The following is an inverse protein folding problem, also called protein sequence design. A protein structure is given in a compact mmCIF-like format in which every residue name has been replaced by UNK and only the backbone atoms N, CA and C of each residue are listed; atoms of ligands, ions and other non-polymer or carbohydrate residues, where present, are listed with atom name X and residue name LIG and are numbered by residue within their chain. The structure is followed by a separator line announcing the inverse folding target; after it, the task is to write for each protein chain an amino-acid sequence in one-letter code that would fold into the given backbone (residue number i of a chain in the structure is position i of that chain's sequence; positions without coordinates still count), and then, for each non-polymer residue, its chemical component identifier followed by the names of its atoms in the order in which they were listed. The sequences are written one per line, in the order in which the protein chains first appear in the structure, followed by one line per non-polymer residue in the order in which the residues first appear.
data_IF_323681696235
#
_entry.id   IF_323681696235
#
_cell.length_a   1.000
_cell.length_b   1.000
_cell.length_c   1.000
_cell.angle_alpha   90.00
_cell.angle_beta   90.00
_cell.angle_gamma   90.00
#
_symmetry.space_group_name_H-M   'P 1'
#
loop_
_entity.id
_entity.type
_entity.pdbx_description
1 polymer ?
#
# COMPACT_ATOMS: atom_id res chain seq x y z
N UNK A 1 -14.02 -46.53 -29.99
CA UNK A 1 -15.05 -46.28 -28.28
C UNK A 1 -14.02 -45.18 -27.53
N UNK A 2 -12.95 -45.21 -27.59
CA UNK A 2 -12.03 -44.97 -26.77
C UNK A 2 -11.87 -43.36 -26.91
N UNK A 3 -11.83 -43.00 -28.26
CA UNK A 3 -11.52 -41.72 -28.45
C UNK A 3 -12.77 -40.69 -28.54
N UNK A 4 -13.94 -41.05 -28.70
CA UNK A 4 -15.23 -40.37 -28.30
C UNK A 4 -15.28 -40.70 -26.92
N UNK A 5 -14.95 -41.18 -26.28
CA UNK A 5 -14.84 -41.23 -24.28
C UNK A 5 -14.01 -39.85 -24.12
N UNK A 6 -12.97 -39.97 -24.57
CA UNK A 6 -12.04 -38.73 -24.11
C UNK A 6 -12.46 -37.56 -24.87
N UNK A 7 -12.93 -37.30 -25.93
CA UNK A 7 -13.07 -36.20 -26.04
C UNK A 7 -14.59 -35.43 -25.34
N UNK A 8 -15.68 -36.60 -25.05
CA UNK A 8 -16.73 -35.98 -23.85
C UNK A 8 -16.12 -35.78 -22.48
N UNK A 9 -14.84 -35.98 -21.99
CA UNK A 9 -14.39 -36.06 -21.12
C UNK A 9 -13.54 -34.62 -20.73
N UNK A 10 -13.18 -34.34 -21.92
CA UNK A 10 -12.14 -32.84 -22.50
C UNK A 10 -13.65 -31.91 -22.28
N UNK A 11 -14.54 -31.99 -22.97
CA UNK A 11 -16.04 -30.84 -23.04
C UNK A 11 -16.45 -30.86 -21.48
N UNK A 12 -16.49 -31.82 -21.06
CA UNK A 12 -16.92 -31.61 -19.33
C UNK A 12 -15.84 -30.80 -18.64
N UNK A 13 -15.12 -30.91 -18.73
CA UNK A 13 -14.16 -30.51 -17.63
C UNK A 13 -13.84 -28.90 -17.97
N UNK A 14 -13.47 -28.88 -18.93
CA UNK A 14 -13.83 -26.89 -19.58
C UNK A 14 -14.85 -26.48 -19.40
N UNK A 15 -16.06 -27.14 -19.27
CA UNK A 15 -17.68 -26.41 -18.66
C UNK A 15 -17.51 -26.45 -17.06
N UNK A 16 -16.91 -26.49 -16.32
CA UNK A 16 -16.23 -26.33 -14.84
C UNK A 16 -15.01 -25.54 -14.87
N UNK A 17 -15.42 -24.31 -15.10
CA UNK A 17 -14.91 -22.81 -14.79
C UNK A 17 -15.37 -22.40 -13.46
N UNK A 18 -13.62 -22.99 -12.78
CA UNK A 18 -13.64 -22.65 -10.89
C UNK A 18 -13.88 -20.71 -11.18
N UNK A 19 -15.05 -20.32 -10.12
CA UNK A 19 -15.12 -19.15 -10.31
C UNK A 19 -13.93 -18.60 -9.21
N UNK A 20 -13.05 -18.24 -9.93
CA UNK A 20 -11.93 -17.91 -8.98
C UNK A 20 -12.27 -16.34 -8.18
N UNK A 21 -12.38 -16.25 -7.33
CA UNK A 21 -12.74 -14.83 -6.21
C UNK A 21 -11.16 -14.55 -6.14
N UNK A 22 -10.72 -13.80 -6.88
CA UNK A 22 -9.31 -13.01 -6.90
C UNK A 22 -8.78 -11.58 -6.44
N UNK A 23 -10.68 -11.13 -6.10
CA UNK A 23 -10.78 -9.76 -5.96
C UNK A 23 -11.01 -9.72 -4.86
N UNK A 24 -9.64 -9.42 -3.91
CA UNK A 24 -9.51 -9.01 -2.19
C UNK A 24 -10.07 -7.75 -2.85
N UNK A 25 -10.81 -6.96 -2.27
CA UNK A 25 -11.91 -5.38 -2.48
C UNK A 25 -10.50 -4.64 -2.17
N UNK A 26 -9.80 -4.46 -3.15
CA UNK A 26 -8.75 -2.91 -3.28
C UNK A 26 -9.41 -1.90 -3.07
N UNK A 27 -9.57 -1.65 -1.86
CA UNK A 27 -10.40 -0.43 -1.42
C UNK A 27 -9.03 0.75 -1.55
N UNK A 28 -10.16 1.46 -2.37
CA UNK A 28 -9.32 2.38 -3.25
C UNK A 28 -8.74 3.53 -2.43
N UNK A 29 -7.95 3.84 -2.01
CA UNK A 29 -7.50 4.49 -0.90
C UNK A 29 -8.39 5.72 -1.22
N UNK A 30 -9.19 6.01 -0.51
CA UNK A 30 -10.03 6.77 -0.20
C UNK A 30 -9.77 8.56 0.09
N UNK A 31 -10.19 9.22 -1.16
CA UNK A 31 -9.42 10.47 -1.22
C UNK A 31 -10.13 11.56 -0.09
N UNK A 32 -11.12 11.25 -0.54
CA UNK A 32 -12.63 12.36 0.62
C UNK A 32 -13.31 11.18 1.62
N UNK A 33 -13.08 11.38 2.93
CA UNK A 33 -14.44 11.18 3.91
C UNK A 33 -13.89 10.32 5.21
N UNK A 34 -12.57 9.58 4.79
CA UNK A 34 -12.27 8.51 6.07
C UNK A 34 -11.51 9.58 6.83
N UNK A 35 -11.39 9.29 7.76
CA UNK A 35 -10.44 10.18 9.24
C UNK A 35 -9.22 9.56 8.76
N UNK A 36 -8.42 11.06 8.06
CA UNK A 36 -7.30 9.96 7.55
C UNK A 36 -6.14 9.86 8.90
N UNK A 37 -5.52 8.91 9.01
CA UNK A 37 -4.44 8.37 10.60
C UNK A 37 -3.31 9.34 10.38
N UNK A 38 -2.62 9.59 9.01
CA UNK A 38 -1.47 10.29 8.93
C UNK A 38 -1.67 11.40 8.12
N UNK A 39 -1.14 12.09 8.73
CA UNK A 39 -0.98 14.05 8.00
C UNK A 39 0.55 13.65 7.49
N UNK A 40 0.46 14.19 6.27
CA UNK A 40 1.38 14.32 5.71
C UNK A 40 2.05 15.89 5.01
N UNK A 41 3.06 16.98 5.50
CA UNK A 41 3.60 18.10 5.44
C UNK A 41 5.26 18.52 5.26
N UNK A 42 5.87 19.33 4.06
CA UNK A 42 4.96 19.60 3.28
C UNK A 42 4.97 18.57 2.08
N UNK A 43 3.55 19.00 1.65
CA UNK A 43 3.42 18.37 0.20
C UNK A 43 2.90 19.18 -0.70
N UNK A 44 3.89 19.74 -2.08
CA UNK A 44 5.00 18.68 -2.43
C UNK A 44 6.30 19.56 -1.54
N UNK A 45 7.10 18.45 -1.40
CA UNK A 45 8.09 18.40 -0.16
C UNK A 45 9.53 18.11 -1.03
N UNK A 46 10.45 19.18 -0.85
CA UNK A 46 11.43 19.73 -0.97
C UNK A 46 12.85 18.60 -0.67
N UNK A 47 13.10 19.03 0.67
CA UNK A 47 14.23 18.23 1.47
C UNK A 47 14.07 17.43 2.42
N UNK A 48 12.90 17.28 3.28
CA UNK A 48 12.10 16.55 4.12
C UNK A 48 11.00 16.74 3.88
N UNK A 49 9.98 15.55 4.50
CA UNK A 49 8.64 15.14 4.61
C UNK A 49 8.67 14.69 6.29
N UNK A 50 7.18 15.23 6.75
CA UNK A 50 7.07 15.22 8.24
C UNK A 50 5.31 14.36 7.99
N UNK A 51 5.27 12.71 8.82
CA UNK A 51 4.31 12.20 8.99
C UNK A 51 4.08 12.29 10.09
N UNK A 52 2.89 12.83 10.62
CA UNK A 52 2.31 13.33 12.21
C UNK A 52 1.04 11.82 11.76
N UNK A 53 1.19 11.31 12.80
CA UNK A 53 0.31 10.02 13.38
C UNK A 53 -0.94 10.76 14.31
N UNK A 54 -2.28 10.81 13.92
CA UNK A 54 -3.51 11.45 14.76
C UNK A 54 -4.05 10.58 15.51
N UNK A 55 -3.56 9.30 15.97
CA UNK A 55 -4.79 8.24 16.05
C UNK A 55 -4.21 8.49 18.01
N UNK A 56 -5.98 8.65 18.47
CA UNK A 56 -5.18 8.81 20.13
C UNK A 56 -5.12 7.36 20.89
N UNK A 57 -4.77 6.09 20.15
CA UNK A 57 -4.69 5.18 21.19
C UNK A 57 -2.66 5.20 20.89
N UNK A 58 -1.93 5.21 21.90
CA UNK A 58 -0.65 5.59 21.99
C UNK A 58 -0.09 4.06 22.42
N UNK A 59 -0.59 2.90 22.69
CA UNK A 59 0.31 1.53 22.47
C UNK A 59 0.26 1.20 21.15
N UNK A 60 -0.06 1.45 19.41
CA UNK A 60 -0.02 0.98 18.46
C UNK A 60 1.27 1.33 18.16
N UNK A 61 2.00 0.69 18.22
CA UNK A 61 3.51 0.84 17.53
C UNK A 61 3.14 0.23 15.71
N UNK A 62 3.44 1.31 15.26
CA UNK A 62 3.46 1.32 13.89
C UNK A 62 4.90 1.13 13.05
N UNK A 63 4.83 0.43 11.61
CA UNK A 63 5.86 0.60 10.82
C UNK A 63 5.68 1.60 9.30
N UNK A 64 6.36 2.43 9.12
CA UNK A 64 6.45 3.20 7.81
C UNK A 64 6.94 2.79 6.46
N UNK A 65 6.68 2.81 5.88
CA UNK A 65 7.21 2.30 4.50
C UNK A 65 7.06 2.85 3.44
N UNK A 66 8.27 3.53 2.44
CA UNK A 66 8.02 4.17 1.48
C UNK A 66 8.30 3.48 0.48
N UNK A 67 7.52 3.99 -1.18
CA UNK A 67 7.72 3.06 -2.08
C UNK A 67 7.89 4.33 -2.92
N UNK A 68 8.76 4.16 -4.32
CA UNK A 68 8.47 5.06 -5.35
C UNK A 68 7.63 4.52 -6.55
N UNK A 69 7.41 5.02 -6.97
CA UNK A 69 6.16 5.37 -8.24
C UNK A 69 6.11 3.56 -8.81
N UNK A 70 7.46 3.21 -8.90
CA UNK A 70 7.65 2.03 -9.95
C UNK A 70 7.52 0.61 -8.68
N UNK A 71 7.40 0.72 -7.60
CA UNK A 71 6.79 -0.18 -6.73
C UNK A 71 8.28 -0.63 -5.53
N UNK A 72 9.43 0.37 -6.08
CA UNK A 72 10.59 -0.38 -5.13
C UNK A 72 10.63 0.66 -3.94
N UNK A 73 10.77 -0.38 -2.94
CA UNK A 73 10.97 0.33 -1.16
C UNK A 73 12.36 1.30 -1.11
N UNK A 74 11.84 2.42 -1.13
CA UNK A 74 12.71 3.48 -0.79
C UNK A 74 13.29 3.37 0.70
N UNK A 75 12.19 2.80 1.25
CA UNK A 75 12.55 3.54 2.68
C UNK A 75 11.67 2.53 3.81
N UNK A 76 12.03 2.41 4.78
CA UNK A 76 11.33 1.39 5.57
C UNK A 76 11.82 1.62 7.22
N UNK A 77 11.06 2.39 8.22
CA UNK A 77 10.87 2.86 9.56
C UNK A 77 10.65 2.02 10.57
N UNK A 78 11.15 1.17 11.49
CA UNK A 78 10.38 0.31 12.40
C UNK A 78 9.90 1.00 13.62
N UNK A 79 9.02 0.67 14.53
CA UNK A 79 7.75 1.38 15.73
C UNK A 79 8.66 2.82 15.44
N UNK A 80 7.32 3.87 14.86
CA UNK A 80 7.85 5.09 14.33
C UNK A 80 7.01 5.45 15.75
N UNK A 81 7.18 6.98 15.99
CA UNK A 81 6.71 7.65 16.88
C UNK A 81 5.49 8.59 16.49
N UNK A 82 4.83 9.39 16.72
CA UNK A 82 3.79 9.68 16.42
C UNK A 82 4.21 11.47 15.43
N UNK A 83 5.63 11.64 15.30
CA UNK A 83 5.89 12.67 14.34
C UNK A 83 7.17 12.24 14.18
N UNK A 84 7.02 11.48 12.46
CA UNK A 84 8.73 10.80 12.02
C UNK A 84 8.90 11.91 11.10
N UNK A 85 10.34 12.36 10.74
CA UNK A 85 10.61 13.04 9.72
C UNK A 85 11.80 12.13 8.96
N UNK A 86 11.51 12.29 7.50
CA UNK A 86 12.22 11.80 6.82
C UNK A 86 13.00 12.25 6.11
N UNK A 87 14.19 12.54 5.91
CA UNK A 87 15.00 13.33 4.77
C UNK A 87 15.32 12.64 3.42
N UNK A 88 14.92 13.69 2.70
CA UNK A 88 14.56 13.49 1.32
C UNK A 88 16.20 13.42 0.35
N UNK A 89 17.05 13.44 0.61
CA UNK A 89 18.23 13.66 0.01
C UNK A 89 18.48 12.64 -0.94
N UNK A 90 17.98 10.95 -0.93
CA UNK A 90 18.03 9.98 -1.61
C UNK A 90 16.89 9.77 -2.57
N UNK A 91 16.28 11.10 -2.83
CA UNK A 91 14.73 10.81 -3.53
C UNK A 91 14.55 11.84 -5.19
N UNK A 92 14.17 11.48 -5.76
CA UNK A 92 14.13 12.48 -6.83
C UNK A 92 12.84 12.77 -7.02
N UNK A 93 12.65 13.83 -7.70
CA UNK A 93 11.77 14.88 -8.06
C UNK A 93 10.43 13.10 -9.27
N UNK A 94 9.18 13.43 -8.10
CA UNK A 94 8.40 12.70 -8.99
C UNK A 94 6.90 12.00 -7.59
N UNK A 95 6.52 11.23 -7.85
CA UNK A 95 5.53 10.92 -6.95
C UNK A 95 5.73 9.25 -6.33
N UNK A 96 5.86 9.52 -4.97
CA UNK A 96 5.87 8.12 -3.68
C UNK A 96 4.57 7.90 -3.02
N UNK A 97 4.65 6.66 -2.50
CA UNK A 97 3.23 6.23 -1.79
C UNK A 97 3.95 5.64 -0.93
N UNK A 98 3.39 6.38 0.26
CA UNK A 98 3.73 5.56 1.89
C UNK A 98 3.02 4.85 2.23
N UNK A 99 3.22 3.45 3.16
CA UNK A 99 2.14 2.99 3.47
C UNK A 99 2.54 2.77 4.95
N UNK A 100 1.50 2.78 6.11
CA UNK A 100 1.97 2.70 7.18
C UNK A 100 1.14 0.99 7.62
N UNK A 101 1.84 0.43 8.73
CA UNK A 101 1.54 -1.07 8.84
C UNK A 101 1.51 -1.13 10.34
N UNK A 102 0.81 -2.13 10.68
CA UNK A 102 0.49 -2.57 12.55
C UNK A 102 1.61 -3.61 12.35
N UNK A 103 2.14 -3.81 13.99
CA UNK A 103 3.10 -4.70 14.13
C UNK A 103 2.97 -6.15 13.23
N UNK A 104 1.48 -6.51 13.13
CA UNK A 104 1.04 -7.41 12.44
C UNK A 104 1.76 -7.59 10.89
N UNK A 105 1.96 -6.51 10.48
CA UNK A 105 1.97 -6.30 8.92
C UNK A 105 0.61 -5.79 8.43
N UNK A 106 -0.47 -6.04 8.74
CA UNK A 106 -1.31 -5.10 8.11
C UNK A 106 -1.73 -4.04 7.46
N UNK A 107 -2.03 -3.41 6.16
CA UNK A 107 -1.94 -2.33 6.08
C UNK A 107 -2.96 -1.33 7.07
N UNK A 108 -2.40 -0.08 7.77
CA UNK A 108 -3.68 0.33 8.10
C UNK A 108 -4.09 1.83 7.45
N UNK A 109 -2.97 2.04 7.03
CA UNK A 109 -3.28 3.74 5.86
C UNK A 109 -2.34 3.57 4.55
N UNK A 110 -2.80 4.24 3.41
CA UNK A 110 -1.68 4.64 2.52
C UNK A 110 -2.10 5.69 2.11
N UNK A 111 -1.04 6.43 1.06
CA UNK A 111 -1.34 7.73 0.42
C UNK A 111 0.26 8.10 -0.29
N UNK A 112 -0.09 9.07 -0.81
CA UNK A 112 0.79 9.62 -2.25
C UNK A 112 1.85 11.25 -1.85
N UNK A 113 2.57 11.20 -1.56
CA UNK A 113 3.28 12.73 -1.79
C UNK A 113 4.41 13.29 -2.79
N UNK A 114 4.42 14.40 -3.15
CA UNK A 114 4.72 14.79 -4.61
C UNK A 114 6.22 15.05 -3.80
N UNK A 115 7.93 14.82 -4.43
CA UNK A 115 9.19 15.41 -4.62
C UNK A 115 9.17 16.47 -5.37
N UNK A 116 9.60 17.89 -4.74
CA UNK A 116 9.98 18.31 -6.02
C UNK A 116 11.36 19.43 -5.40
N UNK A 117 12.25 18.50 -5.89
CA UNK A 117 13.92 19.36 -5.86
C UNK A 117 13.92 20.05 -6.69
#
# INVERSE_FOLDING_TARGET
MWKTSTLVLIIVLSLFSFIGKAQSDKSQPNSDGGSKIVKLYPNPATTIINFQIQQHNNDQIYDLIVYNFLGKKMEQLKAISDRTTVSLDNYYNGIYIFQLRDQRGNLIESGKFNVVK
#
